data_IF_197145152092
#
_entry.id   IF_197145152092
#
_cell.length_a   1.000
_cell.length_b   1.000
_cell.length_c   1.000
_cell.angle_alpha   90.00
_cell.angle_beta   90.00
_cell.angle_gamma   90.00
#
_symmetry.space_group_name_H-M   'P 1'
#
loop_
_entity.id
_entity.type
_entity.pdbx_description
1 polymer ?
#
# COMPACT_ATOMS: atom_id res chain seq x y z
N UNK A 1 -0.59 -18.02 -9.36
CA UNK A 1 -0.71 -16.81 -9.68
C UNK A 1 -1.11 -15.86 -9.14
N UNK A 2 -0.38 -15.06 -8.24
CA UNK A 2 -0.35 -13.58 -7.24
C UNK A 2 0.05 -14.34 -5.77
N UNK A 3 1.37 -14.91 -6.04
CA UNK A 3 2.26 -15.35 -5.09
C UNK A 3 2.61 -14.42 -3.83
N UNK A 4 2.21 -13.00 -4.29
CA UNK A 4 2.82 -12.02 -3.55
C UNK A 4 1.89 -10.51 -3.47
N UNK A 5 1.23 -10.01 -2.81
CA UNK A 5 0.51 -8.78 -3.17
C UNK A 5 0.77 -7.81 -2.66
N UNK A 6 1.40 -6.72 -3.33
CA UNK A 6 1.69 -5.40 -2.76
C UNK A 6 0.69 -4.67 -1.98
N UNK A 7 0.74 -3.89 -1.16
CA UNK A 7 -0.31 -2.87 -0.21
C UNK A 7 0.25 -1.44 -0.27
N UNK A 8 0.48 -0.64 -1.14
CA UNK A 8 0.96 0.36 -0.33
C UNK A 8 -0.31 1.19 0.53
N UNK A 9 -0.38 1.72 1.31
CA UNK A 9 -1.16 2.29 2.48
C UNK A 9 -0.68 3.44 3.62
N UNK A 10 -1.42 4.96 3.05
CA UNK A 10 -1.25 5.81 3.84
C UNK A 10 -2.00 6.09 5.40
N UNK A 11 -2.70 4.86 5.28
CA UNK A 11 -3.81 4.39 6.34
C UNK A 11 -4.88 4.95 6.34
N UNK A 12 -5.32 5.92 5.09
CA UNK A 12 -6.54 6.43 4.90
C UNK A 12 -7.46 5.47 5.18
N UNK A 13 -9.10 6.04 5.00
CA UNK A 13 -9.94 5.11 5.11
C UNK A 13 -9.94 4.84 3.57
N UNK A 14 -9.81 5.29 2.68
CA UNK A 14 -9.43 4.63 1.16
C UNK A 14 -8.66 3.56 1.59
N UNK A 15 -7.22 4.13 1.88
CA UNK A 15 -6.75 2.48 1.68
C UNK A 15 -7.06 1.29 2.99
N UNK A 16 -7.70 1.91 3.80
CA UNK A 16 -8.13 0.54 4.76
C UNK A 16 -9.29 -0.02 3.65
N UNK A 17 -9.90 0.21 2.91
CA UNK A 17 -10.77 -0.47 2.25
C UNK A 17 -9.69 -1.64 1.16
N UNK A 18 -8.47 -0.89 0.62
CA UNK A 18 -7.56 -1.60 -0.40
C UNK A 18 -6.50 -2.74 0.46
N UNK A 19 -6.80 -2.29 1.83
CA UNK A 19 -5.93 -3.38 2.73
C UNK A 19 -6.80 -4.75 3.20
N UNK A 20 -8.40 -4.31 3.06
CA UNK A 20 -9.31 -5.34 3.45
C UNK A 20 -9.48 -6.26 1.98
N UNK A 21 -9.67 -5.33 0.82
CA UNK A 21 -9.68 -6.07 -0.49
C UNK A 21 -8.44 -7.10 -0.24
N UNK A 22 -7.04 -6.51 -0.70
CA UNK A 22 -5.77 -7.38 -0.94
C UNK A 22 -5.90 -8.68 0.41
N UNK A 23 -5.83 -8.50 1.31
CA UNK A 23 -6.11 -9.65 2.51
C UNK A 23 -7.02 -10.57 2.15
N UNK A 24 -8.10 -10.48 1.89
CA UNK A 24 -9.76 -11.15 1.41
C UNK A 24 -8.75 -12.15 0.65
N UNK A 25 -8.25 -11.09 -0.94
CA UNK A 25 -7.69 -11.57 -1.76
C UNK A 25 -6.56 -12.87 -1.38
N UNK A 26 -5.56 -12.36 -0.82
CA UNK A 26 -4.21 -13.20 -0.27
C UNK A 26 -5.02 -14.18 0.81
N UNK A 27 -6.04 -14.27 1.20
CA UNK A 27 -6.72 -15.50 1.94
C UNK A 27 -7.29 -16.56 0.81
N UNK A 28 -7.98 -16.18 -0.23
CA UNK A 28 -8.50 -16.87 -1.08
C UNK A 28 -7.22 -18.08 -2.26
N UNK A 29 -6.21 -17.11 -2.22
CA UNK A 29 -5.12 -16.99 -3.30
C UNK A 29 -3.94 -18.36 -2.68
N UNK A 30 -3.69 -18.20 -1.51
CA UNK A 30 -2.80 -18.30 -0.68
C UNK A 30 -1.73 -17.17 -0.65
N UNK A 31 -2.10 -16.35 -0.75
CA UNK A 31 -0.66 -15.48 -1.47
C UNK A 31 -0.35 -14.74 -0.29
N UNK A 32 1.05 -14.60 -0.10
CA UNK A 32 1.80 -13.32 1.21
C UNK A 32 1.11 -11.74 0.89
N UNK A 33 1.26 -11.34 1.44
CA UNK A 33 1.17 -9.82 1.58
C UNK A 33 2.44 -9.06 2.08
N UNK A 34 2.38 -7.66 0.83
CA UNK A 34 3.81 -7.01 2.06
C UNK A 34 3.15 -5.96 1.68
N UNK A 35 2.76 -4.99 3.10
CA UNK A 35 2.57 -4.26 3.25
C UNK A 35 3.15 -3.08 3.44
N UNK A 36 3.21 -1.57 2.50
CA UNK A 36 4.34 -0.96 2.11
C UNK A 36 4.22 0.38 2.82
N UNK A 37 4.69 1.54 3.66
CA UNK A 37 4.44 2.70 3.63
C UNK A 37 5.41 3.77 3.65
N UNK A 38 4.95 4.11 2.68
CA UNK A 38 6.25 5.15 1.97
C UNK A 38 6.12 6.50 2.65
N UNK A 39 6.96 7.01 3.77
CA UNK A 39 7.35 8.19 4.38
C UNK A 39 7.79 8.95 3.41
N UNK A 40 6.38 10.15 3.22
CA UNK A 40 7.21 11.10 1.47
C UNK A 40 8.08 11.95 1.85
N UNK A 41 9.29 12.10 1.77
CA UNK A 41 10.53 12.75 1.30
C UNK A 41 9.98 14.25 1.64
N UNK A 42 9.13 14.78 0.76
CA UNK A 42 9.16 16.03 0.57
C UNK A 42 8.10 17.18 2.48
N UNK A 43 7.69 15.74 3.15
CA UNK A 43 6.93 16.40 4.58
C UNK A 43 7.99 16.79 5.33
N UNK A 44 7.65 17.98 6.31
CA UNK A 44 8.51 19.06 7.25
C UNK A 44 7.81 18.43 8.17
N UNK A 45 8.18 17.30 8.44
CA UNK A 45 7.51 16.77 10.35
C UNK A 45 8.54 16.24 10.72
N UNK A 46 9.21 16.08 11.80
CA UNK A 46 9.89 15.38 12.48
C UNK A 46 10.06 13.98 11.69
N UNK A 47 11.04 13.31 11.87
CA UNK A 47 11.14 12.28 11.19
C UNK A 47 11.02 10.76 12.14
N UNK A 48 10.95 11.15 13.17
CA UNK A 48 10.22 10.40 14.69
C UNK A 48 8.89 10.29 14.72
N UNK A 49 8.00 10.73 14.10
CA UNK A 49 7.09 11.21 14.36
C UNK A 49 6.06 10.58 13.38
N UNK A 50 7.14 10.63 12.07
CA UNK A 50 6.41 10.18 10.85
C UNK A 50 6.75 8.69 10.90
N UNK A 51 7.94 8.43 11.33
CA UNK A 51 8.23 7.08 11.44
C UNK A 51 7.09 6.37 12.75
N UNK A 52 7.08 6.85 13.58
CA UNK A 52 5.98 6.17 14.42
C UNK A 52 4.33 6.13 14.00
N UNK A 53 3.86 7.22 13.04
CA UNK A 53 3.10 6.92 12.18
C UNK A 53 3.18 5.73 11.40
N UNK A 54 3.93 5.47 10.45
CA UNK A 54 4.03 4.89 9.61
C UNK A 54 4.22 2.94 9.86
N UNK A 55 4.90 3.34 11.28
CA UNK A 55 4.69 1.66 12.04
C UNK A 55 3.35 1.55 12.23
N UNK A 56 2.93 2.42 12.91
CA UNK A 56 1.43 1.96 13.36
C UNK A 56 0.28 1.78 12.20
N UNK A 57 0.33 2.38 11.37
CA UNK A 57 -0.46 1.97 10.01
C UNK A 57 0.29 0.53 9.62
N UNK A 58 1.19 0.57 9.35
CA UNK A 58 1.29 -1.20 9.24
C UNK A 58 1.19 -2.27 10.54
N UNK A 59 1.16 -1.97 11.67
CA UNK A 59 0.63 -2.30 12.36
C UNK A 59 -0.59 -2.96 12.65
N UNK A 60 -1.39 -2.10 11.87
CA UNK A 60 -2.49 -2.74 12.01
C UNK A 60 -2.95 -3.59 10.49
N UNK A 61 -1.98 -3.79 9.25
CA UNK A 61 -2.65 -4.30 8.44
C UNK A 61 -1.84 -5.60 9.19
N UNK A 62 -0.95 -5.85 9.74
CA UNK A 62 -0.15 -6.96 10.19
C UNK A 62 -1.38 -7.35 11.36
N UNK A 63 -1.99 -7.08 11.76
CA UNK A 63 -3.22 -8.17 12.94
C UNK A 63 -4.01 -8.35 12.31
N UNK A 64 -4.82 -7.55 11.32
CA UNK A 64 -6.00 -8.08 10.44
C UNK A 64 -4.99 -9.30 9.73
N UNK A 65 -4.18 -9.31 9.08
CA UNK A 65 -3.84 -10.22 7.99
C UNK A 65 -3.23 -11.58 9.44
N UNK A 66 -3.38 -11.28 10.62
CA UNK A 66 -3.33 -12.31 11.26
C UNK A 66 -4.62 -13.00 11.75
N UNK A 67 -5.52 -12.10 11.92
CA UNK A 67 -6.95 -12.20 12.06
C UNK A 67 -7.33 -13.29 10.87
N UNK A 68 -6.66 -13.20 9.52
CA UNK A 68 -7.53 -13.92 8.47
C UNK A 68 -6.36 -15.19 7.85
N UNK A 69 -5.44 -15.30 9.05
CA UNK A 69 -4.30 -16.33 8.36
C UNK A 69 -3.60 -15.85 7.12
N UNK A 70 -3.45 -14.57 7.02
CA UNK A 70 -2.40 -14.25 5.69
C UNK A 70 -1.30 -13.50 6.60
N UNK A 71 -0.29 -14.24 6.22
CA UNK A 71 1.33 -13.30 6.25
C UNK A 71 1.26 -12.46 5.66
N UNK A 72 2.05 -11.49 6.57
CA UNK A 72 1.97 -10.49 5.79
C UNK A 72 3.63 -9.65 6.60
N UNK A 73 4.10 -9.04 5.57
CA UNK A 73 5.69 -8.78 5.14
C UNK A 73 5.51 -7.17 5.62
N UNK A 74 6.06 -5.99 6.21
CA UNK A 74 6.31 -4.50 6.05
C UNK A 74 7.58 -4.07 5.55
N UNK A 75 7.29 -3.46 4.77
CA UNK A 75 8.38 -2.30 4.43
C UNK A 75 7.97 -0.87 4.67
N UNK A 76 8.52 -0.32 5.66
CA UNK A 76 8.60 1.38 5.73
C UNK A 76 9.66 1.95 5.40
N UNK A 77 9.76 2.75 4.03
CA UNK A 77 10.72 3.71 3.85
C UNK A 77 10.41 5.06 3.25
N UNK A 78 11.49 6.18 3.22
CA UNK A 78 11.42 7.27 2.86
C UNK A 78 11.34 7.23 1.48
N UNK A 79 10.72 7.71 0.76
CA UNK A 79 10.59 8.11 -0.62
C UNK A 79 9.57 9.15 -1.06
N UNK A 80 9.45 8.94 -2.55
CA UNK A 80 8.20 9.50 -3.25
C UNK A 80 7.10 8.47 -3.47
N UNK A 81 6.02 9.07 -2.69
CA UNK A 81 4.62 7.76 -2.98
C UNK A 81 4.42 8.03 -4.43
N UNK A 82 4.65 9.50 -5.25
CA UNK A 82 4.45 9.60 -6.45
C UNK A 82 5.38 9.05 -7.51
N UNK A 83 6.84 8.89 -7.48
CA UNK A 83 7.74 8.22 -8.18
C UNK A 83 7.99 7.13 -7.83
N UNK A 84 7.93 6.61 -6.84
CA UNK A 84 9.30 5.38 -6.55
C UNK A 84 7.99 4.57 -6.25
N UNK A 85 7.08 4.05 -6.84
CA UNK A 85 6.05 3.02 -6.96
C UNK A 85 6.75 1.90 -7.28
N UNK A 86 6.94 2.25 -8.91
CA UNK A 86 7.44 0.63 -9.40
C UNK A 86 8.70 0.30 -8.83
N UNK A 87 9.85 0.91 -8.25
CA UNK A 87 10.74 0.74 -7.58
C UNK A 87 10.54 -0.20 -6.37
N UNK A 88 9.80 0.39 -5.60
CA UNK A 88 9.53 -0.74 -4.46
C UNK A 88 8.55 -1.87 -4.76
N UNK A 89 7.68 -1.92 -5.54
CA UNK A 89 7.11 -2.86 -6.11
C UNK A 89 7.69 -4.54 -6.58
N UNK A 90 9.00 -3.70 -7.34
CA UNK A 90 10.26 -4.41 -7.76
C UNK A 90 10.87 -5.13 -6.33
N UNK A 91 10.91 -4.16 -5.44
CA UNK A 91 11.69 -4.61 -4.36
C UNK A 91 10.62 -5.89 -3.05
N UNK A 92 9.82 -5.27 -3.22
CA UNK A 92 9.11 -6.33 -2.72
C UNK A 92 8.41 -7.57 -3.56
N UNK A 93 8.94 -7.84 -4.47
CA UNK A 93 8.59 -9.28 -5.31
C UNK A 93 7.69 -9.31 -5.17
N UNK A 94 6.84 -7.98 -5.74
CA UNK A 94 4.77 -8.57 -5.81
C UNK A 94 4.76 -8.96 -7.48
N UNK A 95 3.57 -9.50 -7.52
CA UNK A 95 3.29 -9.92 -9.09
C UNK A 95 1.81 -9.37 -9.02
N UNK A 96 1.60 -8.51 -8.08
CA UNK A 96 -0.25 -8.02 -7.83
C UNK A 96 0.16 -6.38 -7.13
N UNK A 97 -0.35 -5.53 -7.07
CA UNK A 97 -0.43 -4.49 -6.27
C UNK A 97 -2.14 -3.96 -6.27
N UNK A 98 -2.38 -3.80 -5.09
CA UNK A 98 -3.90 -3.24 -4.94
C UNK A 98 -3.61 -2.06 -3.95
N UNK A 99 -4.31 -0.96 -4.50
CA UNK A 99 -4.30 0.10 -4.21
C UNK A 99 -5.53 0.93 -4.43
N UNK A 100 -5.38 2.13 -3.28
CA UNK A 100 -6.62 2.64 -3.49
C UNK A 100 -6.47 3.95 -4.47
N UNK A 101 -7.85 4.45 -5.02
CA UNK A 101 -7.67 5.15 -5.89
C UNK A 101 -7.30 6.48 -5.61
N UNK A 102 -7.45 6.78 -4.36
CA UNK A 102 -7.35 8.07 -3.37
C UNK A 102 -6.63 7.77 -1.63
N UNK A 103 -5.88 9.12 -1.34
CA UNK A 103 -5.22 9.01 -0.18
C UNK A 103 -6.07 9.99 0.89
N UNK A 104 -5.09 9.84 1.72
CA UNK A 104 -5.68 11.18 2.35
C UNK A 104 -6.21 12.79 2.61
N UNK A 105 -5.77 12.58 1.03
CA UNK A 105 -5.83 14.48 0.86
C UNK A 105 -7.67 13.74 0.03
N UNK A 106 -7.98 12.46 -0.32
CA UNK A 106 -8.83 12.49 -0.89
C UNK A 106 -9.86 13.49 -1.31
N UNK A 107 -9.85 14.16 -2.42
CA UNK A 107 -11.53 14.67 -3.07
C UNK A 107 -11.57 14.14 -3.90
N UNK A 108 -12.82 13.87 -3.33
CA UNK A 108 -13.66 13.11 -3.79
C UNK A 108 -14.65 13.41 -5.39
N UNK A 109 -13.85 14.85 -5.45
CA UNK A 109 -14.71 15.00 -7.38
C UNK A 109 -13.42 14.81 -8.27
N UNK A 110 -12.17 13.87 -7.74
CA UNK A 110 -11.42 13.37 -8.26
C UNK A 110 -11.24 12.30 -8.99
N UNK A 111 -11.34 11.85 -9.75
CA UNK A 111 -11.25 10.48 -10.35
C UNK A 111 -10.80 9.51 -9.44
N UNK A 112 -9.40 10.00 -9.50
CA UNK A 112 -8.24 8.93 -9.11
C UNK A 112 -7.31 10.11 -8.45
N UNK A 113 -6.61 9.59 -7.38
CA UNK A 113 -5.41 10.80 -6.85
C UNK A 113 -4.01 10.17 -7.49
N UNK A 114 -2.92 11.24 -7.00
CA UNK A 114 -1.52 11.22 -7.91
C UNK A 114 -0.80 10.00 -7.97
N UNK A 115 -1.37 9.17 -6.48
CA UNK A 115 -0.53 8.08 -6.26
C UNK A 115 -0.87 7.10 -7.00
N UNK A 116 -2.35 6.58 -7.28
CA UNK A 116 -2.78 5.53 -7.92
C UNK A 116 -2.28 5.53 -9.47
N UNK A 117 -2.58 7.07 -9.50
CA UNK A 117 -2.61 7.21 -11.64
C UNK A 117 -0.79 7.17 -11.83
N UNK A 118 0.08 7.16 -10.63
CA UNK A 118 1.20 7.05 -10.98
C UNK A 118 1.72 5.48 -10.85
N UNK A 119 0.91 4.74 -10.26
CA UNK A 119 1.40 3.22 -9.97
C UNK A 119 1.00 2.92 -10.91
N UNK A 120 -0.78 3.27 -11.75
CA UNK A 120 -0.65 2.88 -13.08
C UNK A 120 0.08 2.99 -14.12
N UNK A 121 0.69 3.74 -14.89
CA UNK A 121 1.72 4.46 -15.48
C UNK A 121 2.88 3.41 -15.35
N UNK A 122 3.31 2.96 -13.83
CA UNK A 122 4.90 2.71 -14.08
C UNK A 122 4.68 1.36 -13.42
N UNK A 123 4.19 1.14 -12.67
CA UNK A 123 4.11 -0.43 -11.73
C UNK A 123 3.57 -1.56 -13.38
N UNK A 124 4.53 -2.22 -13.61
CA UNK A 124 4.80 -3.34 -14.46
C UNK A 124 3.69 -4.62 -14.48
N UNK A 125 3.29 -4.69 -13.18
CA UNK A 125 2.75 -5.69 -12.96
C UNK A 125 1.39 -5.43 -12.30
N UNK A 126 0.28 -6.22 -12.48
CA UNK A 126 -0.92 -6.11 -12.47
C UNK A 126 -1.32 -5.08 -11.21
N UNK A 127 -2.15 -4.29 -11.63
CA UNK A 127 -2.79 -3.24 -10.47
C UNK A 127 -4.34 -3.22 -10.44
N UNK A 128 -5.02 -3.44 -8.90
CA UNK A 128 -5.95 -3.56 -8.72
C UNK A 128 -6.48 -2.03 -7.86
N UNK A 129 -7.27 -1.42 -8.63
CA UNK A 129 -7.71 -0.19 -8.01
C UNK A 129 -9.15 -0.68 -7.20
N UNK A 130 -9.18 -0.38 -6.22
CA UNK A 130 -9.94 -0.43 -5.07
C UNK A 130 -10.67 1.13 -4.86
N UNK A 131 -11.87 1.62 -5.20
CA UNK A 131 -12.45 2.56 -4.70
C UNK A 131 -13.00 2.82 -3.29
#
# INVERSE_FOLDING_TARGET
MFDTIMIPTDGSDYSRKAEDMALSLAKKLGSKVVAVHIIDDKLIYPYEVLEEEGKAILKKVQEKGQENGVEVHEILIVGSPTHDMAKITEKAGADLVVIATHGKTGLEKILMGSVAENALKKVQVPVLLVK
#
